data_IF_905932243680
#
_entry.id   IF_905932243680
#
_cell.length_a   1.000
_cell.length_b   1.000
_cell.length_c   1.000
_cell.angle_alpha   90.00
_cell.angle_beta   90.00
_cell.angle_gamma   90.00
#
_symmetry.space_group_name_H-M   'P 1'
#
loop_
_entity.id
_entity.type
_entity.pdbx_description
1 polymer ?
#
# COMPACT_ATOMS: atom_id res chain seq x y z
N UNK A 1 21.79 6.55 10.62
CA UNK A 1 21.80 6.84 9.58
C UNK A 1 22.31 6.27 8.32
N UNK A 2 23.81 5.72 8.44
CA UNK A 2 24.72 5.24 7.44
C UNK A 2 24.19 3.57 7.59
N UNK A 3 23.88 3.15 8.89
CA UNK A 3 23.49 1.53 9.03
C UNK A 3 22.45 0.81 8.05
N UNK A 4 21.41 2.01 8.09
CA UNK A 4 20.37 1.64 7.33
C UNK A 4 20.24 1.97 5.69
N UNK A 5 21.22 2.62 5.13
CA UNK A 5 21.64 2.88 3.77
C UNK A 5 22.31 1.89 3.60
N UNK A 6 23.20 1.44 4.31
CA UNK A 6 24.27 0.11 3.64
C UNK A 6 23.18 -1.04 3.35
N UNK A 7 22.16 -1.40 4.53
CA UNK A 7 21.28 -2.88 4.58
C UNK A 7 20.58 -2.33 3.53
N UNK A 8 20.23 -1.34 2.65
CA UNK A 8 18.86 -1.11 1.73
C UNK A 8 19.31 -2.34 0.49
N UNK A 9 18.12 -2.71 0.00
CA UNK A 9 18.42 -3.02 -1.42
C UNK A 9 18.30 -2.51 -2.62
N UNK A 10 19.30 -1.57 -3.21
CA UNK A 10 19.54 -1.19 -4.38
C UNK A 10 19.27 -1.71 -5.38
N UNK A 11 18.92 -2.98 -5.47
CA UNK A 11 17.86 -3.75 -7.07
C UNK A 11 16.94 -3.17 -6.68
N UNK A 12 16.07 -3.38 -5.27
CA UNK A 12 15.03 -3.64 -5.33
C UNK A 12 14.50 -1.47 -5.62
N UNK A 13 14.90 -0.99 -4.88
CA UNK A 13 14.94 0.30 -5.03
C UNK A 13 15.14 0.90 -6.38
N UNK A 14 15.70 0.44 -6.96
CA UNK A 14 16.37 0.89 -8.53
C UNK A 14 15.40 0.21 -9.55
N UNK A 15 14.40 -1.09 -9.56
CA UNK A 15 13.70 -1.83 -10.45
C UNK A 15 12.43 -0.86 -9.70
N UNK A 16 12.11 -0.52 -8.26
CA UNK A 16 10.87 0.39 -8.22
C UNK A 16 10.68 1.59 -8.97
N UNK A 17 12.20 2.39 -8.80
CA UNK A 17 11.88 4.20 -9.34
C UNK A 17 12.10 3.24 -11.20
N UNK A 18 12.73 2.49 -11.73
CA UNK A 18 12.04 2.41 -12.87
C UNK A 18 10.97 2.21 -13.74
N UNK A 19 10.56 1.27 -13.02
CA UNK A 19 8.93 1.05 -13.09
C UNK A 19 7.65 2.07 -12.61
N UNK A 20 8.23 2.81 -11.86
CA UNK A 20 8.11 4.41 -11.69
C UNK A 20 7.91 5.32 -12.76
N UNK A 21 8.92 5.16 -13.50
CA UNK A 21 9.31 5.88 -14.63
C UNK A 21 8.77 5.47 -15.71
N UNK A 22 8.55 4.02 -16.27
CA UNK A 22 8.24 3.96 -17.28
C UNK A 22 6.34 3.99 -17.33
N UNK A 23 6.06 3.50 -15.85
CA UNK A 23 4.12 4.32 -15.60
C UNK A 23 4.37 5.63 -16.00
N UNK A 24 4.87 6.74 -15.65
CA UNK A 24 4.94 8.11 -16.02
C UNK A 24 5.13 8.30 -17.76
N UNK A 25 5.63 7.81 -17.86
CA UNK A 25 5.60 7.71 -19.51
C UNK A 25 4.44 7.74 -19.95
N UNK A 26 4.14 6.12 -19.81
CA UNK A 26 2.62 5.53 -20.12
C UNK A 26 1.89 6.70 -19.98
N UNK A 27 1.66 7.20 -18.47
CA UNK A 27 0.23 7.84 -18.46
C UNK A 27 0.79 9.15 -19.25
N UNK A 28 1.43 9.53 -19.04
CA UNK A 28 2.01 11.13 -20.26
C UNK A 28 1.81 10.89 -21.78
N UNK A 29 1.74 9.73 -21.95
CA UNK A 29 1.43 8.79 -23.64
C UNK A 29 -0.48 8.96 -23.64
N UNK A 30 -0.43 8.06 -22.74
CA UNK A 30 -1.95 8.02 -23.01
C UNK A 30 -2.73 9.14 -22.88
N UNK A 31 -2.26 10.26 -22.08
CA UNK A 31 -3.21 11.59 -21.17
C UNK A 31 -2.21 12.94 -22.71
N UNK A 32 -1.56 12.56 -23.67
CA UNK A 32 -1.35 13.36 -24.63
C UNK A 32 -2.43 14.54 -24.93
N UNK A 33 -3.15 13.72 -25.81
CA UNK A 33 -4.41 14.35 -26.31
C UNK A 33 -4.98 15.51 -25.85
N UNK A 34 -5.48 14.73 -24.27
CA UNK A 34 -6.29 15.95 -23.15
C UNK A 34 -5.07 17.03 -22.42
N UNK A 35 -4.15 16.79 -22.87
CA UNK A 35 -2.75 18.12 -22.25
C UNK A 35 -2.69 19.02 -23.10
N UNK A 36 -3.18 18.54 -25.02
CA UNK A 36 -2.76 19.18 -25.60
C UNK A 36 -4.15 20.41 -25.69
N UNK A 37 -5.03 19.82 -25.25
CA UNK A 37 -6.36 20.23 -25.63
C UNK A 37 -6.17 21.52 -23.78
N UNK A 38 -5.78 21.22 -22.93
CA UNK A 38 -6.00 21.72 -21.54
C UNK A 38 -4.94 22.88 -21.28
N UNK A 39 -3.37 22.42 -22.05
CA UNK A 39 -2.12 23.06 -22.01
C UNK A 39 -1.55 22.62 -20.83
N UNK A 40 -2.16 21.73 -19.97
CA UNK A 40 -1.72 21.02 -18.69
C UNK A 40 -1.67 19.81 -18.73
N UNK A 41 -0.72 19.22 -18.21
CA UNK A 41 -0.61 17.56 -18.02
C UNK A 41 -1.38 17.06 -16.30
N UNK A 42 -1.76 17.39 -16.52
CA UNK A 42 -2.82 17.49 -15.09
C UNK A 42 -2.46 15.81 -14.28
N UNK A 43 -2.94 14.97 -15.17
CA UNK A 43 -2.66 13.34 -14.64
C UNK A 43 -0.92 13.05 -14.45
N UNK A 44 -0.04 13.36 -15.07
CA UNK A 44 1.81 13.65 -15.11
C UNK A 44 1.49 14.31 -13.53
N UNK A 45 1.28 15.48 -13.40
CA UNK A 45 1.85 16.44 -12.41
C UNK A 45 1.26 15.65 -10.92
N UNK A 46 -0.12 15.26 -11.03
CA UNK A 46 -0.83 14.34 -10.01
C UNK A 46 0.00 13.25 -9.47
N UNK A 47 0.12 12.36 -10.45
CA UNK A 47 0.86 11.35 -10.21
C UNK A 47 2.16 11.61 -9.89
N UNK A 48 3.31 12.81 -10.04
CA UNK A 48 4.31 13.37 -9.53
C UNK A 48 4.02 13.86 -8.42
N UNK A 49 3.26 14.24 -8.01
CA UNK A 49 2.78 14.36 -6.58
C UNK A 49 2.44 13.33 -5.82
N UNK A 50 1.79 12.27 -6.10
CA UNK A 50 1.64 11.27 -5.20
C UNK A 50 3.26 10.40 -4.93
N UNK A 51 3.69 9.99 -5.86
CA UNK A 51 5.34 9.71 -5.92
C UNK A 51 6.34 10.59 -5.06
N UNK A 52 5.83 11.65 -5.10
CA UNK A 52 7.03 12.89 -4.34
C UNK A 52 6.50 12.49 -2.15
N UNK A 53 5.01 11.89 -2.67
CA UNK A 53 4.39 11.78 -1.04
C UNK A 53 4.93 10.36 -0.26
N UNK A 54 5.19 9.07 -1.59
CA UNK A 54 5.39 7.58 -1.71
C UNK A 54 6.68 7.75 -1.00
N UNK A 55 7.55 8.85 -1.85
CA UNK A 55 9.27 8.29 -1.47
C UNK A 55 9.39 9.23 0.21
N UNK A 56 8.77 10.23 0.55
CA UNK A 56 8.37 10.51 1.61
C UNK A 56 7.88 9.81 3.03
N UNK A 57 6.65 9.17 2.48
CA UNK A 57 6.58 7.98 3.06
C UNK A 57 7.44 6.73 3.52
N UNK A 58 7.89 6.09 2.31
CA UNK A 58 9.26 5.35 2.55
C UNK A 58 10.16 5.99 3.55
N UNK A 59 10.56 7.24 3.13
CA UNK A 59 11.75 7.49 3.99
C UNK A 59 11.24 7.67 5.54
N UNK A 60 10.06 8.03 6.19
CA UNK A 60 9.43 7.81 7.23
C UNK A 60 9.46 6.66 8.00
N UNK A 61 8.95 5.30 6.64
CA UNK A 61 8.92 4.28 7.58
C UNK A 61 10.13 3.62 7.60
N UNK A 62 11.25 3.74 7.33
CA UNK A 62 12.33 3.16 7.24
C UNK A 62 13.11 4.12 8.63
N UNK A 63 12.26 4.87 9.47
CA UNK A 63 12.82 5.25 10.89
C UNK A 63 11.93 4.91 11.71
N UNK A 64 10.73 4.14 11.28
CA UNK A 64 9.87 3.19 12.18
C UNK A 64 10.89 2.25 12.71
N UNK A 65 10.22 1.84 13.77
CA UNK A 65 11.21 0.07 14.15
C UNK A 65 10.00 -1.20 13.95
N UNK A 66 10.23 -2.22 13.15
CA UNK A 66 9.42 -2.54 12.65
C UNK A 66 8.73 -3.50 14.14
N UNK A 67 9.39 -3.88 14.82
CA UNK A 67 8.76 -4.00 16.39
C UNK A 67 7.74 -3.93 16.82
N UNK A 68 7.66 -2.29 16.81
CA UNK A 68 6.18 -1.71 16.91
C UNK A 68 5.11 -2.35 16.07
N UNK A 69 5.47 -2.28 14.82
CA UNK A 69 4.51 -3.13 13.86
C UNK A 69 3.72 -4.47 14.79
N UNK A 70 4.50 -5.10 14.99
CA UNK A 70 4.09 -6.28 16.05
C UNK A 70 3.33 -6.35 16.69
N UNK A 71 3.75 -4.93 17.65
CA UNK A 71 1.83 -4.56 18.75
C UNK A 71 1.09 -3.96 18.24
N UNK A 72 1.03 -3.47 17.10
CA UNK A 72 0.12 -2.85 16.48
C UNK A 72 -0.85 -3.63 15.58
N UNK A 73 -0.29 -5.15 15.40
CA UNK A 73 -0.93 -6.20 14.57
C UNK A 73 -2.12 -6.34 14.51
N UNK A 74 -2.84 -6.67 16.06
CA UNK A 74 -3.77 -7.50 16.20
C UNK A 74 -5.02 -6.03 15.87
N UNK A 75 -4.52 -4.17 16.74
CA UNK A 75 -5.13 -3.17 16.65
C UNK A 75 -5.62 -3.28 14.56
N UNK A 76 -4.58 -3.44 13.97
CA UNK A 76 -4.29 -3.15 12.34
C UNK A 76 -5.28 -3.86 11.85
N UNK A 77 -5.42 -5.26 12.23
CA UNK A 77 -6.43 -6.36 11.68
C UNK A 77 -7.67 -6.05 11.69
N UNK A 78 -8.17 -5.38 13.15
CA UNK A 78 -9.38 -5.28 13.64
C UNK A 78 -10.00 -3.57 12.83
N UNK A 79 -8.82 -2.63 12.61
CA UNK A 79 -9.56 -1.39 11.66
C UNK A 79 -9.71 -1.89 9.89
N UNK A 80 -8.70 -2.98 9.76
CA UNK A 80 -9.10 -3.53 8.36
C UNK A 80 -10.52 -3.66 8.34
N UNK A 81 -10.99 -5.28 9.03
CA UNK A 81 -12.31 -5.62 9.11
C UNK A 81 -13.31 -4.57 9.32
N UNK A 82 -13.12 -3.65 10.27
CA UNK A 82 -14.09 -2.65 10.38
C UNK A 82 -14.42 -1.44 8.81
N UNK A 83 -13.14 -0.81 8.29
CA UNK A 83 -12.58 -0.42 6.98
C UNK A 83 -13.75 -1.43 5.64
N UNK A 84 -13.35 -2.97 5.78
CA UNK A 84 -13.75 -3.59 4.64
C UNK A 84 -15.68 -3.66 4.79
N UNK A 85 -15.68 -3.67 5.95
CA UNK A 85 -17.49 -3.72 6.37
C UNK A 85 -18.11 -2.47 6.11
N UNK A 86 -17.56 -1.11 6.66
CA UNK A 86 -17.89 0.18 6.45
C UNK A 86 -17.99 0.26 4.76
N UNK A 87 -17.13 -0.26 3.87
CA UNK A 87 -17.80 -0.10 2.36
C UNK A 87 -18.52 -0.89 2.10
N UNK A 88 -18.88 -1.97 2.72
CA UNK A 88 -20.04 -2.89 1.91
C UNK A 88 -21.46 -1.92 2.20
N UNK A 89 -20.94 -0.74 3.26
CA UNK A 89 -22.90 -0.15 4.03
C UNK A 89 -22.55 1.25 3.36
N UNK A 90 -21.44 1.57 3.16
CA UNK A 90 -20.95 3.76 2.61
C UNK A 90 -20.45 3.41 1.40
N UNK A 91 -20.03 2.54 0.68
CA UNK A 91 -19.27 2.43 -0.54
C UNK A 91 -19.84 2.83 -2.24
N UNK A 92 -19.77 3.45 -2.53
CA UNK A 92 -20.26 4.11 -3.10
C UNK A 92 -19.29 2.95 -5.02
N UNK A 93 -20.80 2.70 -5.60
CA UNK A 93 -20.50 1.59 -6.72
C UNK A 93 -20.18 2.33 -7.85
N UNK A 94 -18.93 1.59 -8.60
CA UNK A 94 -18.67 2.09 -9.90
C UNK A 94 -18.33 1.17 -10.01
N UNK A 95 -18.80 0.48 -11.73
CA UNK A 95 -18.90 -0.35 -12.41
C UNK A 95 -19.06 -2.22 -11.92
N UNK A 96 -20.51 -1.77 -10.93
CA UNK A 96 -20.99 -3.00 -10.16
C UNK A 96 -20.64 -3.17 -9.40
N UNK A 97 -20.09 -2.90 -8.68
CA UNK A 97 -19.09 -3.15 -7.29
C UNK A 97 -18.93 -1.86 -6.26
N UNK A 98 -18.75 -2.05 -5.05
CA UNK A 98 -18.77 -1.03 -3.82
C UNK A 98 -17.48 -1.39 -3.56
N UNK A 99 -16.59 -0.43 -4.08
CA UNK A 99 -15.12 -0.54 -3.46
C UNK A 99 -14.47 0.84 -2.71
N UNK A 100 -14.90 2.04 -3.79
CA UNK A 100 -14.63 3.30 -2.91
C UNK A 100 -15.37 3.95 -2.25
N UNK A 101 -14.85 4.69 -0.89
CA UNK A 101 -15.76 5.57 0.03
C UNK A 101 -15.26 6.72 -0.77
N UNK A 102 -15.97 8.05 -0.70
CA UNK A 102 -15.82 9.25 -1.42
C UNK A 102 -15.62 10.51 -0.05
N UNK A 103 -14.52 10.58 0.59
CA UNK A 103 -14.00 11.88 0.88
C UNK A 103 -14.04 13.34 0.83
N UNK A 104 -15.04 13.60 0.00
CA UNK A 104 -15.07 15.15 -0.16
C UNK A 104 -14.12 14.80 -1.55
N UNK A 105 -13.00 15.52 -2.05
CA UNK A 105 -12.70 15.30 -3.30
C UNK A 105 -11.71 14.30 -3.42
N UNK A 106 -11.09 13.56 -2.33
CA UNK A 106 -10.79 12.54 -2.52
C UNK A 106 -11.39 10.77 -2.30
N UNK A 107 -11.08 10.48 -2.98
CA UNK A 107 -11.58 8.91 -3.43
C UNK A 107 -10.67 7.85 -2.86
N UNK A 108 -11.12 7.30 -1.73
CA UNK A 108 -10.34 6.11 -0.88
C UNK A 108 -10.77 4.75 -1.42
N UNK A 109 -9.95 3.90 -0.84
CA UNK A 109 -10.62 2.54 -1.20
C UNK A 109 -9.80 1.84 -0.62
N UNK A 110 -10.64 1.30 0.62
CA UNK A 110 -9.89 0.74 1.59
C UNK A 110 -9.16 -0.57 1.67
N UNK A 111 -9.46 -1.42 0.69
CA UNK A 111 -8.69 -2.65 0.47
C UNK A 111 -7.13 -2.29 -0.24
N UNK A 112 -6.57 -0.98 -0.63
CA UNK A 112 -5.57 -1.05 -0.69
C UNK A 112 -4.72 -1.28 0.61
N UNK A 113 -5.12 -0.56 1.61
CA UNK A 113 -4.89 -0.71 2.89
C UNK A 113 -4.26 -2.02 3.69
N UNK A 114 -5.81 -2.36 3.58
CA UNK A 114 -6.14 -3.80 4.00
C UNK A 114 -5.04 -4.57 3.66
N UNK A 115 -4.71 -4.72 2.07
CA UNK A 115 -3.27 -5.32 1.63
C UNK A 115 -2.33 -5.58 2.88
N UNK A 116 -2.03 -4.00 2.91
CA UNK A 116 -0.64 -3.65 3.63
C UNK A 116 -0.73 -4.21 4.89
N UNK A 117 -2.02 -4.12 5.71
CA UNK A 117 -2.72 -4.46 7.00
C UNK A 117 -2.22 -5.81 7.46
N UNK A 118 -3.15 -7.07 6.38
CA UNK A 118 -2.95 -8.60 6.55
C UNK A 118 -1.09 -8.57 6.47
N UNK A 119 -0.69 -7.77 5.46
CA UNK A 119 0.57 -8.38 5.89
C UNK A 119 1.21 -8.62 6.69
N UNK A 120 1.29 -7.44 7.50
CA UNK A 120 1.67 -7.00 8.66
C UNK A 120 1.04 -7.97 9.65
N UNK A 121 -0.07 -7.87 9.63
CA UNK A 121 -0.59 -8.89 10.86
C UNK A 121 0.03 -10.20 10.59
N UNK A 122 -0.11 -11.38 9.04
CA UNK A 122 0.14 -12.87 9.38
C UNK A 122 1.82 -12.23 9.49
N UNK A 123 2.54 -11.33 9.15
CA UNK A 123 4.42 -11.13 9.29
C UNK A 123 4.59 -11.52 11.21
N UNK A 124 3.36 -10.55 11.75
CA UNK A 124 3.13 -10.86 13.22
C UNK A 124 3.12 -12.18 13.97
N UNK A 125 1.92 -12.61 12.96
CA UNK A 125 1.01 -14.04 13.84
C UNK A 125 2.41 -15.15 13.24
N UNK A 126 2.89 -15.17 12.41
CA UNK A 126 3.97 -15.73 12.23
C UNK A 126 5.54 -15.90 12.79
N UNK A 127 5.69 -14.87 13.01
CA UNK A 127 6.85 -14.07 13.99
C UNK A 127 6.75 -14.98 15.82
N UNK A 128 5.16 -14.71 15.39
CA UNK A 128 5.19 -14.63 17.35
C UNK A 128 5.21 -16.72 17.61
N UNK A 129 5.19 -17.20 16.22
CA UNK A 129 5.15 -18.69 16.60
C UNK A 129 6.09 -19.04 15.59
N UNK A 130 7.38 -18.77 15.06
CA UNK A 130 8.58 -18.88 14.30
C UNK A 130 9.23 -20.23 15.05
N UNK A 131 9.22 -20.67 16.82
CA UNK A 131 9.85 -21.36 17.03
C UNK A 131 9.08 -22.76 17.43
N UNK A 132 7.61 -22.84 17.24
CA UNK A 132 6.82 -24.15 16.82
C UNK A 132 6.52 -24.78 15.57
N UNK A 133 6.34 -23.93 14.34
CA UNK A 133 6.12 -24.38 13.22
C UNK A 133 7.01 -25.84 12.45
N UNK A 134 6.88 -26.60 13.05
CA UNK A 134 7.48 -27.69 12.58
C UNK A 134 6.61 -28.36 11.84
N UNK A 135 5.27 -28.66 11.98
CA UNK A 135 4.59 -28.97 10.83
C UNK A 135 3.56 -28.25 10.30
N UNK A 136 2.98 -28.95 8.87
CA UNK A 136 2.27 -28.22 7.92
C UNK A 136 0.76 -27.74 8.40
N UNK A 137 0.63 -28.27 9.69
CA UNK A 137 -0.92 -28.09 10.43
C UNK A 137 -0.90 -26.65 11.22
N UNK A 138 0.32 -26.63 11.32
CA UNK A 138 0.26 -24.87 12.37
C UNK A 138 0.11 -23.98 11.66
N UNK A 139 0.27 -24.15 10.40
CA UNK A 139 -0.08 -22.63 9.25
C UNK A 139 -1.13 -22.66 8.63
N UNK A 140 -1.88 -23.92 9.22
CA UNK A 140 -3.63 -23.70 8.88
C UNK A 140 -3.80 -22.41 9.63
N UNK A 141 -4.02 -21.70 10.95
CA UNK A 141 -4.73 -20.49 11.29
C UNK A 141 -3.55 -19.62 10.91
N UNK A 142 -3.08 -19.40 9.83
CA UNK A 142 -2.42 -18.43 9.00
C UNK A 142 -3.46 -18.28 7.41
N UNK A 143 -3.71 -19.21 7.43
CA UNK A 143 -4.76 -19.47 5.94
C UNK A 143 -6.25 -18.53 6.10
N UNK A 144 -6.03 -18.15 7.79
CA UNK A 144 -7.56 -17.29 8.20
C UNK A 144 -7.44 -15.47 7.91
N UNK A 145 -6.15 -15.86 7.52
CA UNK A 145 -5.82 -14.19 6.83
C UNK A 145 -5.89 -13.18 5.73
#
# INVERSE_FOLDING_TARGET
MRRYIRNLDWILILTVFLLTGVGLVLIASATHTEALRTGVNYFVQRQGLFLSVDVLLVILLLRLDYHVLKQVALPLYVITLILLLGVMFFGHSTMGAQRWIRLGPVIFQPSEFSKVFIIVCLAAFLDKQAGSLEHWKEYLPAGLF
#
